data_IF_342883984237
#
_entry.id   IF_342883984237
#
_cell.length_a   1.000
_cell.length_b   1.000
_cell.length_c   1.000
_cell.angle_alpha   90.00
_cell.angle_beta   90.00
_cell.angle_gamma   90.00
#
_symmetry.space_group_name_H-M   'P 1'
#
loop_
_entity.id
_entity.type
_entity.pdbx_description
1 polymer ?
#
# COMPACT_ATOMS: atom_id res chain seq x y z
N UNK A 1 14.58 16.47 0.37
CA UNK A 1 14.00 16.63 1.37
C UNK A 1 14.42 16.45 2.67
N UNK A 2 16.00 15.91 2.62
CA UNK A 2 16.67 15.62 3.91
C UNK A 2 16.42 14.77 4.99
N UNK A 3 15.23 13.53 4.61
CA UNK A 3 14.62 12.94 5.50
C UNK A 3 15.21 11.52 5.00
N UNK A 4 15.16 10.97 5.93
CA UNK A 4 16.31 9.36 5.85
C UNK A 4 15.05 8.57 5.12
N UNK A 5 15.28 7.72 4.35
CA UNK A 5 14.55 6.42 3.66
C UNK A 5 13.19 6.32 4.26
N UNK A 6 13.26 5.83 5.72
CA UNK A 6 12.76 5.49 6.59
C UNK A 6 11.44 6.30 7.09
N UNK A 7 12.27 7.64 7.20
CA UNK A 7 10.81 8.64 7.36
C UNK A 7 9.88 9.27 5.87
N UNK A 8 10.51 9.14 4.85
CA UNK A 8 9.98 9.09 3.54
C UNK A 8 8.47 8.14 3.40
N UNK A 9 8.70 6.87 3.69
CA UNK A 9 7.98 5.65 3.72
C UNK A 9 7.08 5.69 4.96
N UNK A 10 7.19 6.29 6.02
CA UNK A 10 6.45 6.54 6.76
C UNK A 10 5.48 7.80 6.38
N UNK A 11 6.08 8.80 5.90
CA UNK A 11 5.22 10.05 5.84
C UNK A 11 4.07 9.37 4.63
N UNK A 12 4.59 8.21 3.52
CA UNK A 12 3.83 8.71 2.39
C UNK A 12 3.19 7.26 2.93
N UNK A 13 3.35 6.69 3.78
CA UNK A 13 1.96 5.31 4.35
C UNK A 13 1.09 5.99 4.54
N UNK A 14 0.98 7.50 5.70
CA UNK A 14 0.42 8.01 6.17
C UNK A 14 -0.92 8.75 4.95
N UNK A 15 -0.03 8.83 4.50
CA UNK A 15 -0.64 10.12 3.28
C UNK A 15 -1.56 8.88 2.62
N UNK A 16 -0.56 7.78 1.79
CA UNK A 16 -2.12 6.64 1.26
C UNK A 16 -2.78 6.14 1.81
N UNK A 17 -2.76 5.67 3.18
CA UNK A 17 -3.66 5.36 4.06
C UNK A 17 -5.18 6.68 4.36
N UNK A 18 -4.58 8.16 4.56
CA UNK A 18 -5.46 8.74 4.38
C UNK A 18 -6.46 9.44 2.88
N UNK A 19 -5.50 8.90 1.68
CA UNK A 19 -6.45 8.72 0.21
C UNK A 19 -6.64 8.00 0.34
N UNK A 20 -6.58 6.62 0.79
CA UNK A 20 -7.51 5.31 0.84
C UNK A 20 -8.77 5.69 1.36
N UNK A 21 -9.07 6.06 2.06
CA UNK A 21 -10.43 5.80 2.73
C UNK A 21 -11.40 6.93 1.52
N UNK A 22 -11.03 7.88 0.49
CA UNK A 22 -12.13 8.25 -0.13
C UNK A 22 -11.67 8.09 -1.94
N UNK A 23 -10.40 7.26 -1.84
CA UNK A 23 -10.03 7.07 -4.05
C UNK A 23 -10.23 5.56 -3.66
N UNK A 24 -10.07 5.19 -4.52
CA UNK A 24 -9.80 3.57 -5.17
C UNK A 24 -8.60 3.52 -5.74
N UNK A 25 -8.09 2.67 -5.18
CA UNK A 25 -6.39 2.12 -5.55
C UNK A 25 -6.31 2.47 -6.54
N UNK A 26 -6.76 2.19 -8.16
CA UNK A 26 -6.19 2.73 -9.20
C UNK A 26 -5.90 4.18 -9.37
N UNK A 27 -7.07 4.87 -9.13
CA UNK A 27 -7.07 6.29 -9.26
C UNK A 27 -6.37 6.99 -8.33
N UNK A 28 -5.72 6.26 -6.99
CA UNK A 28 -4.73 7.04 -5.75
C UNK A 28 -3.52 6.97 -6.58
N UNK A 29 -2.86 5.72 -7.13
CA UNK A 29 -1.74 5.19 -7.64
C UNK A 29 -1.09 6.23 -8.54
N UNK A 30 -2.10 6.24 -9.77
CA UNK A 30 -1.76 6.92 -10.78
C UNK A 30 -2.09 8.60 -10.86
N UNK A 31 -2.83 9.08 -9.53
CA UNK A 31 -2.87 10.38 -9.21
C UNK A 31 -1.39 10.39 -8.68
N UNK A 32 -1.11 10.10 -7.39
CA UNK A 32 -0.12 10.57 -6.76
C UNK A 32 1.47 10.06 -7.18
N UNK A 33 1.62 8.93 -8.62
CA UNK A 33 2.52 8.46 -9.20
C UNK A 33 3.58 10.20 -9.82
N UNK A 34 2.56 10.68 -10.60
CA UNK A 34 3.43 11.94 -11.32
C UNK A 34 3.84 12.47 -10.56
N UNK A 35 3.32 13.00 -8.96
CA UNK A 35 4.19 14.09 -7.57
C UNK A 35 5.70 12.89 -7.17
N UNK A 36 4.99 11.80 -6.70
CA UNK A 36 6.37 11.09 -5.92
C UNK A 36 7.08 10.49 -6.91
N UNK A 37 6.77 10.29 -7.75
CA UNK A 37 8.01 9.59 -9.05
C UNK A 37 9.24 10.55 -8.95
N UNK A 38 9.30 11.51 -8.98
CA UNK A 38 10.38 12.59 -9.08
C UNK A 38 11.33 12.40 -7.97
N UNK A 39 10.44 12.55 -6.91
CA UNK A 39 11.12 12.42 -4.93
C UNK A 39 11.64 11.05 -4.47
N UNK A 40 11.20 10.20 -5.25
CA UNK A 40 11.95 8.74 -5.30
C UNK A 40 12.73 8.69 -6.08
N UNK A 41 13.43 9.31 -7.32
CA UNK A 41 14.65 8.84 -8.18
C UNK A 41 15.04 9.76 -7.47
N UNK A 42 14.96 11.08 -6.66
CA UNK A 42 16.14 11.87 -6.87
C UNK A 42 16.40 11.38 -5.20
N UNK A 43 15.69 10.29 -4.15
CA UNK A 43 15.81 9.94 -3.53
C UNK A 43 17.35 8.50 -3.47
N UNK A 44 17.18 8.42 -4.63
CA UNK A 44 17.82 6.71 -4.88
C UNK A 44 17.08 5.76 -4.44
N UNK A 45 16.06 5.83 -4.05
CA UNK A 45 15.09 4.17 -3.85
C UNK A 45 14.94 3.82 -5.13
N UNK A 46 14.56 2.08 -4.80
CA UNK A 46 14.21 1.50 -6.26
C UNK A 46 13.09 1.50 -6.59
N UNK A 47 12.82 1.67 -7.85
CA UNK A 47 11.26 2.01 -8.55
C UNK A 47 10.42 0.57 -8.59
N UNK A 48 11.32 -0.20 -8.75
CA UNK A 48 10.62 -1.77 -8.30
C UNK A 48 9.99 -1.98 -6.85
N UNK A 49 10.87 -1.79 -6.20
CA UNK A 49 10.80 -2.41 -4.68
C UNK A 49 9.17 -0.93 -4.04
N UNK A 50 10.09 0.41 -4.38
CA UNK A 50 9.10 1.33 -4.61
C UNK A 50 7.23 1.04 -4.85
N UNK A 51 7.15 0.27 -5.84
CA UNK A 51 6.16 0.32 -6.79
C UNK A 51 5.16 -0.86 -5.39
N UNK A 52 5.96 -1.92 -5.50
CA UNK A 52 5.36 -3.17 -4.88
C UNK A 52 4.78 -2.20 -3.57
N UNK A 53 5.66 -1.88 -2.61
CA UNK A 53 5.63 -1.34 -1.51
C UNK A 53 4.12 -0.15 -1.41
N UNK A 54 4.02 0.63 -2.30
CA UNK A 54 3.01 1.14 -2.78
C UNK A 54 1.67 0.62 -2.80
N UNK A 55 1.64 -0.29 -3.95
CA UNK A 55 0.59 -1.37 -4.13
C UNK A 55 -0.35 -2.07 -2.93
N UNK A 56 0.86 -2.51 -2.08
CA UNK A 56 0.79 -2.88 -0.62
C UNK A 56 -0.27 -2.26 0.37
N UNK A 57 0.47 -0.85 0.67
CA UNK A 57 0.51 0.29 1.20
C UNK A 57 -1.50 0.54 0.81
N UNK A 58 -1.38 0.84 -0.60
CA UNK A 58 -3.22 0.73 -1.39
C UNK A 58 -3.99 0.32 -0.86
N UNK A 59 -3.51 -1.04 -1.07
CA UNK A 59 -4.54 -2.41 -0.94
C UNK A 59 -5.11 -2.48 0.91
N UNK A 60 -3.49 -2.01 1.93
CA UNK A 60 -3.84 -2.25 3.02
C UNK A 60 -5.01 -0.72 3.61
N UNK A 61 -4.73 -0.12 2.77
CA UNK A 61 -5.41 1.58 3.11
C UNK A 61 -7.07 1.07 3.01
N UNK A 62 -7.67 0.69 1.95
CA UNK A 62 -8.95 0.31 1.40
C UNK A 62 -9.40 -0.99 2.42
N UNK A 63 -8.76 -1.11 3.25
CA UNK A 63 -9.56 -2.35 4.39
C UNK A 63 -9.34 -2.08 5.58
N UNK A 64 -9.03 -0.56 5.66
CA UNK A 64 -8.45 -0.39 6.83
C UNK A 64 -9.67 0.42 7.79
N UNK A 65 -9.85 -0.30 8.65
CA UNK A 65 -11.09 1.34 9.61
C UNK A 65 -10.68 2.54 9.63
N UNK A 66 -11.55 3.59 9.51
CA UNK A 66 -13.42 3.20 9.96
C UNK A 66 -14.06 3.87 8.27
N UNK A 67 -13.09 4.11 7.15
CA UNK A 67 -14.04 4.30 6.05
C UNK A 67 -13.42 3.69 4.58
N UNK A 68 -12.31 2.61 4.83
CA UNK A 68 -12.20 2.03 3.90
C UNK A 68 -13.01 1.55 3.10
N UNK A 69 -12.63 1.98 1.93
CA UNK A 69 -13.62 1.58 0.66
C UNK A 69 -14.22 0.31 -0.03
N UNK A 70 -13.41 -0.59 0.46
CA UNK A 70 -13.64 -2.17 0.33
C UNK A 70 -14.80 -2.38 1.75
N UNK A 71 -14.63 -1.69 2.66
CA UNK A 71 -15.35 -1.89 3.66
C UNK A 71 -17.13 -1.31 3.51
N UNK A 72 -17.10 -0.18 2.67
CA UNK A 72 -18.21 0.31 2.26
C UNK A 72 -19.01 -0.20 1.32
N UNK A 73 -17.77 -0.83 -0.11
CA UNK A 73 -19.06 -1.41 -0.60
C UNK A 73 -19.56 -2.70 -0.03
N UNK A 74 -18.90 -3.44 1.13
CA UNK A 74 -19.22 -4.91 1.98
C UNK A 74 -20.60 -4.17 2.75
N UNK A 75 -20.62 -3.27 2.75
CA UNK A 75 -21.80 -2.60 3.68
C UNK A 75 -22.75 -2.45 2.85
N UNK A 76 -22.31 -1.37 1.97
CA UNK A 76 -23.81 -1.72 0.61
C UNK A 76 -24.55 -2.92 0.43
N UNK A 77 -23.71 -4.22 -0.13
CA UNK A 77 -23.93 -5.64 -0.25
C UNK A 77 -24.39 -6.04 0.94
N UNK A 78 -23.94 -6.03 2.01
CA UNK A 78 -24.50 -7.39 3.53
C UNK A 78 -25.77 -6.84 4.06
N UNK A 79 -25.69 -4.67 4.01
CA UNK A 79 -26.57 -4.37 5.13
C UNK A 79 -26.10 -4.78 6.61
N UNK A 80 -25.27 -5.05 6.83
CA UNK A 80 -24.02 -5.05 8.65
C UNK A 80 -24.22 -3.78 8.72
N UNK A 81 -22.95 -3.79 9.40
CA UNK A 81 -22.69 -2.53 10.51
C UNK A 81 -21.30 -2.35 10.10
N UNK A 82 -20.70 -0.83 9.95
CA UNK A 82 -19.27 -1.43 9.03
C UNK A 82 -18.38 -1.83 10.29
N UNK A 83 -18.63 -1.12 11.29
CA UNK A 83 -17.77 -1.85 12.58
C UNK A 83 -18.29 -3.63 12.80
N UNK A 84 -19.00 -4.11 12.62
CA UNK A 84 -18.55 -5.56 12.34
C UNK A 84 -18.10 -5.97 11.39
N UNK A 85 -18.25 -5.18 9.81
CA UNK A 85 -17.14 -5.89 8.93
C UNK A 85 -15.94 -5.53 8.89
N UNK A 86 -15.48 -4.30 9.69
CA UNK A 86 -14.13 -4.09 10.40
C UNK A 86 -13.79 -4.93 11.18
N UNK A 87 -14.59 -5.70 12.34
CA UNK A 87 -13.72 -6.30 13.20
C UNK A 87 -13.60 -8.15 12.46
N UNK A 88 -14.56 -8.13 11.55
CA UNK A 88 -14.21 -9.93 10.54
C UNK A 88 -12.92 -9.41 9.85
N UNK A 89 -12.86 -8.04 9.19
CA UNK A 89 -11.86 -7.74 8.15
C UNK A 89 -10.17 -7.93 8.86
N UNK A 90 -10.46 -7.53 10.28
CA UNK A 90 -9.24 -7.04 10.89
C UNK A 90 -7.91 -8.28 11.33
N UNK A 91 -8.53 -9.16 11.02
CA UNK A 91 -7.26 -10.50 10.68
C UNK A 91 -6.85 -10.61 9.38
N UNK A 92 -7.43 -9.84 8.30
CA UNK A 92 -6.47 -9.48 7.21
C UNK A 92 -5.76 -8.35 6.99
N UNK A 93 -6.29 -6.96 7.90
CA UNK A 93 -5.39 -5.77 7.88
C UNK A 93 -4.28 -6.35 8.51
N UNK A 94 -3.94 -7.07 9.63
CA UNK A 94 -2.97 -7.79 10.19
C UNK A 94 -1.54 -8.56 9.36
N UNK A 95 -2.55 -9.34 8.84
CA UNK A 95 -1.86 -9.92 7.45
C UNK A 95 -0.65 -9.04 6.26
N UNK A 96 -1.39 -7.96 7.06
CA UNK A 96 -1.41 -6.38 5.73
C UNK A 96 -0.11 -6.10 6.20
N UNK A 97 0.02 -5.83 7.66
CA UNK A 97 0.83 -5.13 8.35
C UNK A 97 2.41 -5.91 8.31
N UNK A 98 2.11 -7.36 8.44
CA UNK A 98 2.98 -8.26 8.21
C UNK A 98 4.03 -8.30 6.96
N UNK A 99 3.02 -8.50 5.94
CA UNK A 99 3.19 -8.50 4.20
C UNK A 99 4.52 -7.32 4.72
N UNK A 100 3.77 -5.97 4.82
CA UNK A 100 4.48 -4.66 4.37
C UNK A 100 6.13 -4.64 5.35
N UNK A 101 6.38 -5.59 6.86
CA UNK A 101 7.14 -5.70 7.39
C UNK A 101 8.13 -6.46 6.78
N UNK A 102 7.55 -7.52 6.36
CA UNK A 102 8.46 -8.74 5.33
C UNK A 102 8.75 -7.81 4.27
N UNK A 103 8.31 -7.63 3.53
CA UNK A 103 9.03 -7.01 2.35
C UNK A 103 9.95 -5.67 2.68
N UNK A 104 9.86 -5.19 3.65
CA UNK A 104 11.11 -4.17 4.42
C UNK A 104 12.27 -4.52 4.85
N UNK A 105 11.86 -5.66 5.20
CA UNK A 105 13.00 -6.47 6.21
C UNK A 105 13.84 -7.76 5.27
N UNK A 106 12.78 -8.48 4.08
CA UNK A 106 13.47 -9.13 2.73
C UNK A 106 12.70 -8.42 1.72
N UNK A 107 13.56 -7.44 0.94
CA UNK A 107 13.48 -6.65 -0.23
C UNK A 107 13.72 -7.50 -1.28
N UNK A 108 14.26 -9.29 -1.11
CA UNK A 108 14.04 -10.15 -1.61
C UNK A 108 13.02 -10.45 -2.34
N UNK A 109 11.75 -10.87 -1.52
CA UNK A 109 10.94 -11.58 -1.65
C UNK A 109 10.41 -11.09 -2.57
N UNK A 110 10.29 -9.68 -3.14
CA UNK A 110 10.09 -8.59 -4.19
C UNK A 110 10.66 -8.86 -5.41
N UNK A 111 11.99 -9.02 -5.31
CA UNK A 111 12.57 -9.16 -6.44
C UNK A 111 13.02 -10.09 -6.91
N UNK A 112 12.68 -11.09 -6.47
CA UNK A 112 12.97 -12.68 -7.07
C UNK A 112 12.41 -13.06 -7.73
N UNK A 113 11.27 -13.15 -7.88
CA UNK A 113 10.31 -13.81 -9.17
C UNK A 113 10.85 -12.58 -10.34
N UNK A 114 10.95 -11.32 -10.47
CA UNK A 114 11.12 -10.41 -11.58
C UNK A 114 12.83 -10.31 -11.92
N UNK A 115 13.75 -10.64 -11.27
CA UNK A 115 14.94 -11.11 -11.33
C UNK A 115 15.16 -12.91 -12.21
N UNK A 116 13.89 -13.74 -11.66
CA UNK A 116 13.98 -14.95 -12.73
C UNK A 116 13.57 -14.70 -13.74
N UNK A 117 12.27 -14.08 -14.08
CA UNK A 117 12.02 -13.53 -15.44
C UNK A 117 12.92 -12.63 -16.63
N UNK A 118 13.53 -11.78 -15.90
CA UNK A 118 14.86 -11.13 -16.42
C UNK A 118 15.80 -11.76 -17.05
N UNK A 119 15.84 -13.38 -16.80
CA UNK A 119 17.11 -14.17 -16.95
C UNK A 119 16.56 -14.70 -18.14
N UNK A 120 15.65 -15.09 -18.91
CA UNK A 120 15.12 -15.91 -19.73
C UNK A 120 14.62 -14.89 -21.12
N UNK A 121 15.74 -13.84 -20.76
CA UNK A 121 15.56 -13.47 -22.34
C UNK A 121 17.04 -13.29 -23.00
#
# INVERSE_FOLDING_TARGET
>A
LGLTQFQLIIALSFFYILLGCFLDGISMVVLTMGVILPTVQAAGIDLLWFGIFVVVVVEMAQITPPVGFNLFVLQGMTGRELTWIARVAMPMFVLMIVAVLLIYWFPQIVTWLPAQMRTGA
#
